data_IF_799120767823
#
_entry.id   IF_799120767823
#
_cell.length_a   1.000
_cell.length_b   1.000
_cell.length_c   1.000
_cell.angle_alpha   90.00
_cell.angle_beta   90.00
_cell.angle_gamma   90.00
#
_symmetry.space_group_name_H-M   'P 1'
#
loop_
_entity.id
_entity.type
_entity.pdbx_description
1 polymer ?
#
# COMPACT_ATOMS: atom_id res chain seq x y z
N UNK A 1 13.96 10.64 6.02
CA UNK A 1 15.24 9.96 5.84
C UNK A 1 16.17 11.18 5.83
N UNK A 2 17.30 11.01 6.40
CA UNK A 2 17.94 12.17 6.09
C UNK A 2 19.31 11.85 6.54
N UNK A 3 20.61 12.37 5.85
CA UNK A 3 21.97 12.14 6.15
C UNK A 3 22.28 12.22 7.64
N UNK A 4 22.81 11.76 8.03
CA UNK A 4 23.59 12.16 9.08
C UNK A 4 24.97 13.11 9.38
N UNK A 5 24.63 14.36 9.77
CA UNK A 5 25.55 15.55 9.83
C UNK A 5 26.89 15.19 9.73
N UNK A 6 27.54 14.48 10.32
CA UNK A 6 28.99 14.24 10.27
C UNK A 6 29.53 13.24 9.15
N UNK A 7 28.64 12.81 8.39
CA UNK A 7 28.47 11.75 7.33
C UNK A 7 28.04 12.11 5.81
N UNK A 8 27.74 13.92 5.60
CA UNK A 8 27.63 14.21 4.28
C UNK A 8 28.68 15.28 3.81
N UNK A 9 29.78 14.85 3.53
CA UNK A 9 30.76 15.58 2.94
C UNK A 9 30.46 16.17 2.04
N UNK A 10 29.19 15.88 1.08
CA UNK A 10 28.22 16.68 0.08
C UNK A 10 26.89 17.68 0.17
N UNK A 11 26.59 17.36 0.71
CA UNK A 11 26.11 18.18 1.23
C UNK A 11 24.77 17.57 0.90
N UNK A 12 24.03 15.89 0.31
CA UNK A 12 23.69 15.77 -0.58
C UNK A 12 22.25 15.63 0.16
N UNK A 13 20.88 15.66 -0.61
CA UNK A 13 19.72 15.37 0.16
C UNK A 13 19.41 14.30 0.02
N UNK A 14 18.44 13.31 0.93
CA UNK A 14 18.03 11.86 0.61
C UNK A 14 16.49 12.73 0.11
N UNK A 15 16.31 11.25 -0.50
CA UNK A 15 14.79 10.89 -1.22
C UNK A 15 13.71 10.93 0.38
N UNK A 16 12.87 11.69 0.39
CA UNK A 16 12.22 11.67 1.51
C UNK A 16 10.85 10.71 0.76
N UNK A 17 10.71 9.08 1.45
CA UNK A 17 9.80 8.37 1.10
C UNK A 17 8.89 9.04 1.70
N UNK A 18 7.45 9.59 0.29
CA UNK A 18 6.39 9.83 1.16
C UNK A 18 5.15 8.70 1.27
N UNK A 19 4.55 8.92 1.94
CA UNK A 19 3.10 7.86 1.71
C UNK A 19 2.21 8.24 1.59
N UNK A 20 1.04 8.14 0.81
CA UNK A 20 0.10 9.23 0.26
C UNK A 20 -0.94 8.99 1.33
N UNK A 21 -1.54 7.51 2.06
CA UNK A 21 -2.26 7.99 3.44
C UNK A 21 -1.85 6.36 3.96
N UNK A 22 -2.30 7.37 5.19
CA UNK A 22 -2.19 5.99 6.59
C UNK A 22 -3.85 6.32 7.18
N UNK A 23 -4.45 4.96 6.87
CA UNK A 23 -5.67 4.86 7.44
C UNK A 23 -5.42 4.70 9.44
N UNK A 24 -6.57 5.51 9.46
CA UNK A 24 -6.55 5.87 11.39
C UNK A 24 -7.68 4.97 12.15
N UNK A 25 -7.45 4.68 13.02
CA UNK A 25 -8.37 4.03 13.72
C UNK A 25 -8.54 3.86 15.12
N UNK A 26 -9.35 5.25 15.76
CA UNK A 26 -9.77 5.26 17.15
C UNK A 26 -7.67 6.17 17.53
N UNK A 27 -7.25 7.02 16.94
CA UNK A 27 -6.13 7.88 16.98
C UNK A 27 -4.74 6.60 16.25
N UNK A 28 -4.67 5.47 15.87
CA UNK A 28 -3.59 4.67 16.00
C UNK A 28 -3.71 4.41 14.37
N UNK A 29 -2.56 4.24 13.97
CA UNK A 29 -2.70 3.81 11.95
C UNK A 29 -2.91 2.12 12.38
N UNK A 30 -3.70 2.24 11.48
CA UNK A 30 -3.84 0.79 10.95
C UNK A 30 -3.65 0.50 9.93
N UNK A 31 -3.61 0.94 8.81
CA UNK A 31 -3.10 0.34 7.82
C UNK A 31 -1.98 1.65 6.77
N UNK A 32 -0.84 0.71 6.31
CA UNK A 32 -0.21 2.04 5.37
C UNK A 32 -0.64 1.92 3.51
N UNK A 33 -0.90 3.05 3.38
CA UNK A 33 -1.42 2.80 1.91
C UNK A 33 -0.67 3.87 1.06
N UNK A 34 -0.26 3.19 -0.04
CA UNK A 34 0.30 4.21 -1.33
C UNK A 34 -0.40 3.78 -2.31
N UNK A 35 -1.58 4.67 -3.10
CA UNK A 35 -2.09 4.57 -4.06
C UNK A 35 -1.26 5.04 -5.67
N UNK A 36 -1.43 4.14 -6.90
CA UNK A 36 -1.01 4.39 -7.91
C UNK A 36 -1.72 4.55 -8.59
N UNK A 37 -2.16 5.44 -9.60
CA UNK A 37 -2.76 4.54 -10.80
C UNK A 37 -2.12 3.88 -11.55
N UNK A 38 -1.94 2.74 -12.04
CA UNK A 38 -1.19 1.90 -12.88
C UNK A 38 -1.68 0.50 -12.94
N UNK A 39 -1.98 0.29 -14.36
CA UNK A 39 -2.33 -1.24 -14.30
C UNK A 39 -1.51 -2.39 -13.90
N UNK A 40 -1.78 -2.28 -12.21
CA UNK A 40 -1.11 -3.77 -11.89
C UNK A 40 -1.41 -5.09 -12.18
N UNK A 41 -2.58 -5.01 -12.96
CA UNK A 41 -3.13 -6.34 -13.44
C UNK A 41 -2.45 -7.03 -14.02
N UNK A 42 -2.32 -6.53 -15.40
CA UNK A 42 -1.49 -6.62 -16.50
C UNK A 42 0.00 -6.59 -16.09
N UNK A 43 0.65 -5.86 -15.45
CA UNK A 43 2.03 -5.82 -15.25
C UNK A 43 2.26 -5.85 -14.13
N UNK A 44 3.91 -6.37 -13.40
CA UNK A 44 3.78 -6.35 -12.27
C UNK A 44 4.70 -5.32 -11.79
N UNK A 45 4.70 -5.67 -10.39
CA UNK A 45 4.77 -4.63 -9.44
C UNK A 45 6.48 -3.94 -9.53
N UNK A 46 6.81 -2.47 -9.90
CA UNK A 46 7.89 -1.94 -10.17
C UNK A 46 8.93 -2.29 -8.89
N UNK A 47 10.29 -3.06 -9.00
CA UNK A 47 11.27 -3.10 -7.79
C UNK A 47 11.36 -1.80 -6.85
N UNK A 48 11.31 -0.68 -7.78
CA UNK A 48 10.97 0.71 -6.73
C UNK A 48 10.46 0.79 -5.73
N UNK A 49 9.01 0.54 -6.17
CA UNK A 49 7.83 0.59 -5.40
C UNK A 49 7.50 -0.62 -4.19
N UNK A 50 8.15 -1.81 -4.59
CA UNK A 50 8.31 -2.63 -4.00
C UNK A 50 9.02 -2.65 -2.69
N UNK A 51 9.98 -1.80 -3.05
CA UNK A 51 11.10 -1.96 -2.24
C UNK A 51 10.89 -0.57 -1.19
N UNK A 52 9.83 0.77 -1.86
CA UNK A 52 9.14 2.09 -1.28
C UNK A 52 8.16 0.81 -0.26
N UNK A 53 7.47 0.20 -0.74
CA UNK A 53 6.54 -0.60 0.46
C UNK A 53 6.78 -1.40 1.21
N UNK A 54 7.72 -2.08 1.13
CA UNK A 54 8.24 -3.01 2.39
C UNK A 54 8.94 -2.31 3.07
N UNK A 55 9.62 -1.33 3.13
CA UNK A 55 10.12 -0.24 4.02
C UNK A 55 9.05 -0.13 4.99
N UNK A 56 7.88 0.98 4.32
CA UNK A 56 6.88 0.95 5.51
C UNK A 56 6.00 -0.58 6.10
N UNK A 57 5.94 -1.60 5.45
CA UNK A 57 5.37 -2.26 5.74
C UNK A 57 6.13 -3.17 6.97
N UNK A 58 7.64 -3.15 7.20
CA UNK A 58 8.52 -3.48 8.12
C UNK A 58 8.88 -2.37 9.02
N UNK A 59 8.04 -0.95 8.66
CA UNK A 59 8.48 -0.28 9.86
C UNK A 59 7.65 -0.37 11.28
N UNK A 60 6.94 -1.55 11.52
CA UNK A 60 5.98 -2.00 12.15
C UNK A 60 4.43 -1.23 12.68
N UNK A 61 4.55 -0.50 11.91
CA UNK A 61 3.30 0.55 11.88
C UNK A 61 2.05 -0.09 11.59
N UNK A 62 0.76 -0.09 11.84
CA UNK A 62 -0.56 -0.73 11.44
C UNK A 62 -0.61 -2.25 11.62
N UNK A 63 -0.84 -2.96 10.38
CA UNK A 63 -1.03 -4.56 10.08
C UNK A 63 0.34 -5.14 9.54
N UNK A 64 1.36 -4.49 9.50
CA UNK A 64 2.82 -4.93 9.30
C UNK A 64 2.95 -5.07 7.89
N UNK A 65 2.01 -4.55 7.00
CA UNK A 65 1.84 -4.51 5.45
C UNK A 65 1.68 -3.16 5.00
N UNK A 66 2.64 -2.87 3.92
CA UNK A 66 2.20 -1.84 2.80
C UNK A 66 1.27 -2.33 2.01
N UNK A 67 0.37 -1.64 1.80
CA UNK A 67 -0.79 -1.75 0.70
C UNK A 67 -0.93 -0.67 -0.44
N UNK A 68 -1.18 -1.02 -1.07
CA UNK A 68 -0.94 -0.22 -2.89
C UNK A 68 -2.48 -1.07 -3.49
N UNK A 69 -3.41 0.07 -3.28
CA UNK A 69 -4.69 0.06 -4.24
C UNK A 69 -4.37 0.45 -5.31
N UNK A 70 -4.68 -0.41 -6.53
CA UNK A 70 -5.12 -0.28 -7.84
C UNK A 70 -6.17 -0.63 -8.61
N UNK A 71 -6.51 0.59 -9.39
CA UNK A 71 -7.74 0.87 -10.51
C UNK A 71 -7.86 -0.81 -11.04
N UNK A 72 -8.67 -1.33 -11.47
CA UNK A 72 -8.84 -2.31 -12.45
C UNK A 72 -10.29 -2.16 -13.03
N UNK A 73 -10.26 -2.21 -14.79
CA UNK A 73 -11.44 -2.43 -15.43
C UNK A 73 -11.94 -4.13 -15.36
N UNK A 74 -11.88 -4.46 -14.38
CA UNK A 74 -12.34 -6.21 -14.88
C UNK A 74 -12.86 -6.64 -13.30
N UNK A 75 -13.91 -7.66 -13.60
CA UNK A 75 -14.51 -7.96 -12.12
C UNK A 75 -13.56 -9.00 -11.13
N UNK A 76 -12.44 -9.65 -12.05
CA UNK A 76 -11.08 -10.17 -11.26
C UNK A 76 -10.90 -9.36 -10.21
N UNK A 77 -10.95 -9.77 -8.87
CA UNK A 77 -10.57 -8.26 -7.86
C UNK A 77 -9.73 -9.04 -6.48
N UNK A 78 -9.40 -10.22 -7.28
CA UNK A 78 -8.75 -10.80 -6.38
C UNK A 78 -7.18 -9.78 -5.69
N UNK A 79 -7.23 -9.91 -4.70
CA UNK A 79 -5.87 -9.61 -3.80
C UNK A 79 -4.71 -10.32 -4.06
N UNK A 80 -3.78 -9.74 -4.68
CA UNK A 80 -2.36 -10.17 -4.44
C UNK A 80 -1.65 -9.97 -3.12
N UNK A 81 -0.76 -10.81 -2.88
CA UNK A 81 0.15 -10.50 -1.72
C UNK A 81 1.70 -10.94 -2.23
N UNK A 82 2.36 -10.46 -1.63
CA UNK A 82 3.50 -10.18 -0.99
C UNK A 82 4.20 -10.84 0.14
N UNK A 83 4.56 -11.80 0.64
CA UNK A 83 5.39 -12.34 1.66
C UNK A 83 6.67 -11.83 1.68
N UNK A 84 7.07 -10.98 3.10
CA UNK A 84 8.38 -10.51 3.46
C UNK A 84 8.87 -11.40 4.44
N UNK A 85 9.84 -12.72 3.54
CA UNK A 85 10.59 -13.41 4.83
C UNK A 85 11.79 -12.73 5.53
N UNK A 86 11.92 -13.04 7.23
CA UNK A 86 13.59 -12.95 7.16
C UNK A 86 14.63 -13.98 6.24
N UNK A 87 15.34 -13.67 5.66
CA UNK A 87 16.07 -14.33 4.90
C UNK A 87 17.19 -15.02 5.73
N UNK A 88 17.44 -14.88 7.08
CA UNK A 88 18.19 -15.72 7.96
C UNK A 88 17.41 -16.19 8.91
N UNK A 89 15.87 -16.28 9.25
CA UNK A 89 15.02 -17.04 10.18
C UNK A 89 13.74 -17.60 9.65
N UNK A 90 13.47 -18.58 9.87
CA UNK A 90 12.15 -19.14 9.28
C UNK A 90 11.07 -18.17 10.32
N UNK A 91 10.44 -17.41 8.89
CA UNK A 91 9.31 -16.22 9.31
C UNK A 91 9.12 -14.90 8.83
N UNK A 92 7.65 -14.96 8.52
CA UNK A 92 7.57 -13.64 7.96
C UNK A 92 7.34 -12.90 8.36
N UNK A 93 8.21 -11.60 8.10
CA UNK A 93 8.62 -10.14 8.61
C UNK A 93 7.42 -8.78 8.85
N UNK A 94 7.11 -9.59 7.23
CA UNK A 94 6.21 -8.18 6.74
C UNK A 94 5.32 -8.79 5.27
N UNK A 95 4.34 -7.77 4.71
CA UNK A 95 3.49 -7.78 3.31
C UNK A 95 3.96 -6.96 2.71
N UNK A 96 3.58 -7.48 1.50
CA UNK A 96 2.91 -6.17 0.15
C UNK A 96 2.02 -7.04 -0.10
N UNK A 97 0.48 -5.32 -0.29
CA UNK A 97 -0.56 -5.87 -0.23
C UNK A 97 -0.80 -5.51 -1.63
N UNK A 98 -1.90 -5.84 -2.66
CA UNK A 98 -1.90 -5.33 -4.03
C UNK A 98 -3.32 -5.25 -3.96
N UNK A 99 -4.39 -4.02 -3.71
CA UNK A 99 -5.63 -4.53 -3.56
C UNK A 99 -6.04 -3.93 -4.76
N UNK A 100 -6.95 -5.12 -5.40
CA UNK A 100 -7.78 -3.88 -6.68
C UNK A 100 -9.08 -3.57 -6.30
N UNK A 101 -9.24 -2.40 -7.01
CA UNK A 101 -10.30 -1.32 -6.60
C UNK A 101 -11.04 -1.50 -8.20
N UNK A 102 -12.01 -2.30 -8.27
CA UNK A 102 -13.07 -1.87 -9.71
C UNK A 102 -13.89 -0.33 -9.69
N UNK A 103 -13.42 -0.32 -10.63
CA UNK A 103 -13.60 1.00 -11.45
C UNK A 103 -15.11 1.07 -11.82
N UNK A 104 -15.71 -0.07 -12.63
CA UNK A 104 -17.00 -0.33 -13.06
C UNK A 104 -18.12 -0.29 -11.54
N UNK A 105 -17.61 -1.04 -10.24
CA UNK A 105 -18.17 -1.27 -9.65
C UNK A 105 -18.57 -0.09 -8.53
N UNK A 106 -17.40 1.09 -8.61
CA UNK A 106 -17.66 2.46 -8.05
C UNK A 106 -18.50 3.07 -8.94
N UNK A 107 -18.68 2.69 -10.46
CA UNK A 107 -19.19 3.94 -11.13
C UNK A 107 -20.74 3.52 -11.08
N UNK A 108 -21.19 2.69 -10.87
CA UNK A 108 -22.70 2.25 -10.29
C UNK A 108 -23.03 2.69 -8.94
N UNK A 109 -21.85 2.69 -7.86
CA UNK A 109 -21.95 2.99 -6.67
C UNK A 109 -22.02 4.74 -6.43
N UNK A 110 -21.24 5.34 -7.94
CA UNK A 110 -21.56 7.07 -7.36
C UNK A 110 -22.73 7.19 -7.34
N UNK A 111 -23.19 7.04 -8.35
CA UNK A 111 -25.21 7.31 -8.26
C UNK A 111 -25.67 6.90 -7.26
N UNK A 112 -25.35 5.64 -6.53
CA UNK A 112 -26.14 4.72 -5.57
C UNK A 112 -26.24 5.19 -4.07
N UNK A 113 -27.04 4.19 -3.22
CA UNK A 113 -27.07 4.54 -2.02
C UNK A 113 -25.09 4.93 -1.08
N UNK A 114 -25.48 5.81 0.14
CA UNK A 114 -24.14 5.71 0.86
C UNK A 114 -23.86 4.38 1.58
N UNK A 115 -24.99 3.71 1.75
CA UNK A 115 -25.01 2.70 2.63
C UNK A 115 -23.91 1.34 1.57
N UNK A 116 -24.47 1.37 0.39
CA UNK A 116 -23.48 0.17 -0.63
C UNK A 116 -22.29 0.92 -0.93
N UNK A 117 -21.88 2.10 -0.75
CA UNK A 117 -20.57 2.85 -0.57
C UNK A 117 -19.93 2.57 0.27
N UNK A 118 -20.43 2.79 1.39
CA UNK A 118 -19.35 2.06 2.68
C UNK A 118 -19.23 1.15 3.15
N UNK A 119 -20.37 -0.24 2.44
CA UNK A 119 -20.06 -1.89 2.23
C UNK A 119 -18.51 -2.19 1.31
N UNK A 120 -18.25 -1.40 0.13
CA UNK A 120 -17.67 -1.79 -0.96
C UNK A 120 -16.06 -0.93 0.09
N UNK A 121 -16.23 0.34 0.26
CA UNK A 121 -14.72 0.64 0.90
C UNK A 121 -14.59 -0.44 1.73
N UNK A 122 -15.27 -0.40 2.88
CA UNK A 122 -15.14 -1.83 4.27
C UNK A 122 -14.36 -2.98 3.31
N UNK A 123 -14.73 -3.43 2.10
CA UNK A 123 -14.42 -4.71 1.72
C UNK A 123 -12.83 -4.41 1.24
N UNK A 124 -12.44 -3.26 0.70
CA UNK A 124 -11.63 -2.67 0.20
C UNK A 124 -10.09 -2.56 1.36
N UNK A 125 -10.63 -2.16 2.56
CA UNK A 125 -9.58 -1.71 3.27
C UNK A 125 -9.89 -2.64 4.56
N UNK A 126 -10.71 -3.13 4.56
CA UNK A 126 -10.63 -4.43 6.10
C UNK A 126 -9.32 -5.67 5.70
#
# INVERSE_FOLDING_TARGET
MDYTLAHNPRGRRSSTPRLDFALMKNGNVVKLLDAKYRDLWDRNLPRDMLYQLAVYARSGVGDKAGTIPYAVLSDVTVVQKIDINNPVSIGKIASVILQPVNLEKITMLIDGDIRDQKKYVCSIIS
#
